data_IF_371496448066
#
_entry.id   IF_371496448066
#
_cell.length_a   1.000
_cell.length_b   1.000
_cell.length_c   1.000
_cell.angle_alpha   90.00
_cell.angle_beta   90.00
_cell.angle_gamma   90.00
#
_symmetry.space_group_name_H-M   'P 1'
#
loop_
_entity.id
_entity.type
_entity.pdbx_description
1 polymer ?
#
# COMPACT_ATOMS: atom_id res chain seq x y z
N UNK A 1 6.79 -20.49 5.34
CA UNK A 1 6.60 -21.15 4.58
C UNK A 1 6.90 -21.82 2.97
N UNK A 2 6.84 -23.73 2.98
CA UNK A 2 7.79 -23.68 2.07
C UNK A 2 6.65 -24.18 0.98
N UNK A 3 7.10 -23.82 -0.25
CA UNK A 3 6.08 -24.34 -1.73
C UNK A 3 6.39 -24.92 -2.61
N UNK A 4 5.97 -26.41 -3.23
CA UNK A 4 6.78 -26.91 -4.55
C UNK A 4 6.63 -26.26 -5.45
N UNK A 5 6.92 -27.34 -6.31
CA UNK A 5 6.98 -26.28 -7.91
C UNK A 5 5.65 -26.54 -8.09
N UNK A 6 5.57 -27.72 -8.24
CA UNK A 6 3.74 -28.44 -8.43
C UNK A 6 2.67 -27.38 -7.95
N UNK A 7 2.55 -27.24 -6.20
CA UNK A 7 1.96 -26.35 -5.90
C UNK A 7 1.85 -24.85 -6.31
N UNK A 8 3.13 -24.42 -6.38
CA UNK A 8 3.25 -22.80 -7.11
C UNK A 8 2.45 -23.09 -8.85
N UNK A 9 2.90 -24.05 -9.17
CA UNK A 9 2.77 -23.80 -10.79
C UNK A 9 0.94 -23.95 -11.32
N UNK A 10 0.14 -24.89 -9.97
CA UNK A 10 -1.04 -25.40 -9.95
C UNK A 10 -1.60 -23.86 -9.66
N UNK A 11 -1.25 -22.90 -8.38
CA UNK A 11 -1.65 -21.42 -8.19
C UNK A 11 -1.37 -20.94 -8.76
N UNK A 12 -0.44 -20.67 -9.63
CA UNK A 12 -0.45 -19.58 -11.15
C UNK A 12 -0.84 -20.13 -12.48
N UNK A 13 -1.28 -21.33 -12.77
CA UNK A 13 -1.70 -21.93 -13.59
C UNK A 13 -0.61 -22.45 -14.78
N UNK A 14 0.83 -22.41 -14.61
CA UNK A 14 1.93 -22.64 -14.79
C UNK A 14 2.05 -24.04 -15.07
N UNK A 15 3.15 -24.67 -16.16
CA UNK A 15 3.36 -25.56 -16.19
C UNK A 15 4.79 -26.22 -15.87
N UNK A 16 5.28 -27.27 -14.59
CA UNK A 16 6.36 -27.43 -14.49
C UNK A 16 7.30 -28.05 -15.89
N UNK A 17 8.73 -27.54 -15.69
CA UNK A 17 9.94 -28.49 -16.45
C UNK A 17 10.99 -28.74 -15.88
N UNK A 18 11.29 -29.74 -15.05
CA UNK A 18 12.02 -30.01 -14.17
C UNK A 18 11.78 -31.09 -13.38
N UNK A 19 12.02 -30.86 -11.60
CA UNK A 19 12.07 -31.31 -10.92
C UNK A 19 10.31 -30.66 -10.25
N UNK A 20 9.48 -31.23 -9.89
CA UNK A 20 8.21 -31.15 -9.65
C UNK A 20 8.45 -31.03 -7.93
N UNK A 21 9.29 -31.52 -7.29
CA UNK A 21 8.70 -31.02 -5.80
C UNK A 21 9.75 -30.57 -5.54
N UNK A 22 10.71 -29.78 -6.08
CA UNK A 22 11.87 -28.55 -5.81
C UNK A 22 10.80 -28.02 -5.12
N UNK A 23 11.41 -27.49 -3.85
CA UNK A 23 10.91 -26.75 -2.99
C UNK A 23 11.98 -25.14 -2.83
N UNK A 24 10.62 -24.01 -2.31
CA UNK A 24 10.90 -23.03 -2.06
C UNK A 24 10.95 -22.25 -1.30
N UNK A 25 11.34 -21.19 -0.25
CA UNK A 25 10.86 -20.48 1.01
C UNK A 25 11.21 -18.98 0.93
N UNK A 26 11.70 -18.86 0.27
CA UNK A 26 12.55 -16.94 -0.23
C UNK A 26 12.35 -16.47 -1.72
N UNK A 27 12.29 -15.24 -2.11
CA UNK A 27 12.68 -14.94 -3.63
C UNK A 27 14.06 -14.27 -3.42
N UNK A 28 14.67 -14.66 -4.92
CA UNK A 28 15.56 -13.66 -5.00
C UNK A 28 15.55 -13.00 -6.57
N UNK A 29 16.85 -12.58 -6.65
CA UNK A 29 16.66 -12.01 -8.14
C UNK A 29 17.62 -13.26 -9.02
N UNK A 30 17.47 -13.14 -10.21
CA UNK A 30 17.93 -14.36 -11.15
C UNK A 30 19.35 -14.91 -11.06
N UNK A 31 20.19 -13.38 -10.48
CA UNK A 31 21.54 -13.07 -10.63
C UNK A 31 22.23 -13.25 -9.48
N UNK A 32 21.10 -13.52 -8.68
CA UNK A 32 21.27 -13.84 -6.80
C UNK A 32 21.00 -14.70 -6.13
N UNK A 33 20.44 -15.79 -6.92
CA UNK A 33 19.91 -17.17 -6.82
C UNK A 33 20.63 -17.76 -5.86
N UNK A 34 19.62 -18.55 -5.26
CA UNK A 34 20.34 -19.60 -3.86
C UNK A 34 19.45 -20.47 -4.22
N UNK A 35 19.70 -21.62 -2.86
CA UNK A 35 19.24 -22.95 -3.31
C UNK A 35 17.89 -22.52 -2.24
N UNK A 36 16.38 -23.05 -2.58
CA UNK A 36 15.55 -22.65 -1.62
C UNK A 36 14.40 -21.57 -2.44
N UNK A 37 15.19 -20.52 -2.94
CA UNK A 37 14.33 -19.27 -3.87
C UNK A 37 13.89 -19.23 -4.80
N UNK A 38 13.07 -18.73 -5.43
CA UNK A 38 12.32 -18.33 -6.40
C UNK A 38 12.70 -17.01 -6.86
N UNK A 39 12.65 -17.38 -8.43
CA UNK A 39 13.52 -15.96 -9.41
C UNK A 39 12.22 -16.18 -10.16
N UNK A 40 12.42 -15.24 -11.14
CA UNK A 40 11.78 -14.67 -12.41
C UNK A 40 12.69 -14.10 -13.82
N UNK A 41 12.01 -14.83 -15.05
CA UNK A 41 12.98 -14.19 -15.76
C UNK A 41 11.94 -13.72 -16.55
N UNK A 42 11.45 -12.25 -16.74
CA UNK A 42 10.82 -11.45 -17.66
C UNK A 42 11.54 -10.84 -18.83
N UNK A 43 12.38 -10.38 -18.37
CA UNK A 43 13.55 -9.67 -19.26
C UNK A 43 14.40 -10.21 -20.00
N UNK A 44 14.70 -10.53 -22.18
CA UNK A 44 15.45 -11.23 -22.33
C UNK A 44 16.86 -11.03 -22.02
N UNK A 45 17.03 -9.74 -21.53
CA UNK A 45 18.62 -9.08 -21.20
C UNK A 45 18.91 -10.01 -20.11
N UNK A 46 18.42 -10.44 -19.03
CA UNK A 46 19.04 -11.33 -18.40
C UNK A 46 18.79 -12.48 -18.27
N UNK A 47 18.70 -13.22 -19.58
CA UNK A 47 18.62 -14.57 -19.88
C UNK A 47 19.99 -15.26 -19.65
N UNK A 48 21.27 -14.95 -19.82
CA UNK A 48 22.41 -15.27 -19.57
C UNK A 48 22.81 -15.66 -17.98
N UNK A 49 21.90 -15.12 -17.18
CA UNK A 49 21.86 -15.78 -15.63
C UNK A 49 21.16 -16.89 -15.27
N UNK A 50 19.80 -17.26 -16.08
CA UNK A 50 19.05 -18.62 -16.40
C UNK A 50 20.34 -20.00 -16.31
N UNK A 51 21.26 -19.67 -16.82
CA UNK A 51 22.65 -20.88 -16.72
C UNK A 51 23.34 -21.20 -15.71
N UNK A 52 23.48 -19.82 -14.59
CA UNK A 52 24.29 -19.91 -13.44
C UNK A 52 23.74 -19.70 -12.27
N UNK A 53 22.19 -19.41 -12.05
CA UNK A 53 21.49 -19.25 -11.44
C UNK A 53 21.68 -20.32 -10.29
N UNK A 54 21.18 -20.24 -9.01
CA UNK A 54 21.35 -21.11 -8.32
C UNK A 54 20.01 -21.71 -7.20
N UNK A 55 18.83 -20.28 -8.03
CA UNK A 55 17.45 -20.43 -7.48
C UNK A 55 17.14 -21.88 -8.11
N UNK A 56 16.53 -22.59 -6.81
CA UNK A 56 15.21 -23.89 -7.04
C UNK A 56 14.60 -24.03 -8.35
N UNK A 57 13.98 -22.73 -8.65
CA UNK A 57 13.14 -22.60 -9.54
C UNK A 57 12.60 -20.59 -10.18
N UNK A 58 13.01 -21.07 -11.17
CA UNK A 58 12.40 -19.98 -11.93
C UNK A 58 11.57 -19.82 -13.00
N UNK A 59 10.73 -18.79 -12.81
CA UNK A 59 9.59 -18.54 -13.46
C UNK A 59 9.80 -17.59 -15.09
N UNK A 60 9.14 -18.34 -16.16
CA UNK A 60 9.73 -18.02 -17.30
C UNK A 60 8.40 -18.07 -17.91
N UNK A 61 8.08 -17.11 -19.00
CA UNK A 61 7.61 -16.38 -19.71
C UNK A 61 7.19 -18.12 -21.03
N UNK A 62 6.21 -18.57 -21.67
CA UNK A 62 5.83 -20.02 -22.46
C UNK A 62 6.81 -19.73 -23.86
N UNK A 63 6.78 -18.78 -23.79
CA UNK A 63 7.28 -18.22 -25.31
C UNK A 63 8.77 -17.95 -25.43
N UNK A 64 9.60 -18.48 -24.03
CA UNK A 64 11.25 -17.91 -24.22
C UNK A 64 11.94 -19.14 -24.23
N UNK A 65 12.48 -19.50 -25.11
CA UNK A 65 13.55 -20.55 -26.03
C UNK A 65 14.68 -20.42 -25.50
N UNK A 66 15.37 -21.55 -24.63
CA UNK A 66 16.76 -21.35 -24.48
C UNK A 66 17.89 -21.89 -25.71
N UNK A 67 19.02 -21.51 -25.45
CA UNK A 67 19.96 -21.75 -26.56
C UNK A 67 21.03 -22.95 -26.02
N UNK A 68 20.64 -23.53 -24.68
CA UNK A 68 22.00 -23.53 -23.69
C UNK A 68 20.29 -24.91 -22.68
N UNK A 69 20.68 -26.10 -22.49
CA UNK A 69 20.13 -26.90 -21.24
C UNK A 69 20.36 -25.84 -20.15
N UNK A 70 18.88 -25.96 -19.51
CA UNK A 70 18.72 -25.02 -17.69
C UNK A 70 18.72 -26.24 -17.00
N UNK A 71 19.05 -26.17 -15.93
CA UNK A 71 19.73 -26.93 -14.53
C UNK A 71 18.50 -26.82 -13.84
N UNK A 72 18.05 -25.47 -13.82
CA UNK A 72 17.13 -24.95 -12.11
C UNK A 72 15.95 -25.73 -13.37
N UNK A 73 14.95 -25.96 -12.14
CA UNK A 73 13.20 -26.07 -12.39
C UNK A 73 13.04 -25.10 -13.07
N UNK A 74 12.08 -24.90 -14.18
CA UNK A 74 11.42 -24.24 -14.80
C UNK A 74 9.79 -24.27 -14.02
N UNK A 75 9.16 -22.96 -14.08
CA UNK A 75 7.89 -23.17 -14.01
C UNK A 75 7.07 -21.94 -15.44
N UNK A 76 6.51 -22.55 -16.09
CA UNK A 76 6.38 -21.62 -17.47
C UNK A 76 5.09 -21.31 -17.62
N UNK A 77 4.85 -19.95 -17.23
CA UNK A 77 3.63 -18.96 -17.55
C UNK A 77 3.24 -18.45 -18.81
N UNK A 78 2.42 -17.87 -19.05
CA UNK A 78 1.82 -16.59 -20.10
C UNK A 78 2.70 -15.46 -19.75
N UNK A 79 2.64 -15.03 -18.47
CA UNK A 79 3.38 -13.97 -18.43
C UNK A 79 3.96 -14.11 -17.29
N UNK A 80 5.28 -14.32 -16.99
CA UNK A 80 5.93 -14.13 -15.78
C UNK A 80 6.13 -13.21 -14.73
N UNK A 81 6.23 -11.96 -15.12
CA UNK A 81 5.78 -10.70 -14.52
C UNK A 81 4.30 -10.29 -13.83
N UNK A 82 3.75 -10.94 -13.96
CA UNK A 82 1.91 -10.71 -13.38
C UNK A 82 2.32 -12.20 -12.47
N UNK A 83 2.68 -12.96 -13.05
CA UNK A 83 2.43 -14.63 -12.10
C UNK A 83 3.46 -14.30 -10.60
N UNK A 84 4.86 -13.46 -10.58
CA UNK A 84 5.48 -13.46 -9.28
C UNK A 84 4.81 -11.81 -8.69
N UNK A 85 3.96 -11.09 -9.65
CA UNK A 85 3.79 -10.12 -8.66
C UNK A 85 2.22 -10.61 -7.60
N UNK A 86 1.52 -11.91 -8.67
CA UNK A 86 0.57 -12.84 -7.34
C UNK A 86 1.34 -13.59 -6.48
N UNK A 87 2.18 -14.01 -6.64
CA UNK A 87 2.95 -14.60 -6.16
C UNK A 87 3.80 -13.66 -4.74
N UNK A 88 3.98 -12.70 -4.89
CA UNK A 88 4.44 -11.68 -4.17
C UNK A 88 3.40 -11.02 -2.60
N UNK A 89 2.64 -11.05 -3.77
CA UNK A 89 0.75 -10.89 -2.86
C UNK A 89 0.81 -11.51 -1.81
N UNK A 90 0.70 -12.78 -2.58
CA UNK A 90 0.12 -14.17 -1.41
C UNK A 90 1.07 -14.14 -0.12
N UNK A 91 2.50 -14.40 -0.38
CA UNK A 91 3.69 -14.03 0.03
C UNK A 91 3.34 -12.81 1.37
N UNK A 92 3.28 -11.87 1.20
CA UNK A 92 3.14 -10.68 1.23
C UNK A 92 1.42 -11.07 2.82
N UNK A 93 0.11 -11.10 2.04
CA UNK A 93 -0.87 -11.62 2.90
C UNK A 93 -0.44 -12.72 3.90
N UNK A 94 0.42 -13.66 3.45
CA UNK A 94 0.56 -14.29 4.79
C UNK A 94 1.50 -14.25 5.64
N UNK A 95 1.54 -12.99 5.99
CA UNK A 95 2.28 -12.48 7.35
C UNK A 95 1.14 -12.54 8.20
N UNK A 96 1.41 -12.91 9.35
CA UNK A 96 0.72 -12.78 10.58
C UNK A 96 0.53 -11.06 11.00
N UNK A 97 -1.40 -10.85 10.59
CA UNK A 97 -1.64 -9.99 11.22
C UNK A 97 -1.65 -9.31 13.05
N UNK A 98 -0.92 -8.16 13.15
CA UNK A 98 -0.71 -8.08 14.63
C UNK A 98 -2.63 -7.81 15.10
N UNK A 99 -2.57 -8.04 16.57
CA UNK A 99 -3.86 -7.46 16.76
C UNK A 99 -3.86 -6.82 18.18
N UNK A 100 -5.02 -6.14 18.86
CA UNK A 100 -4.91 -5.91 19.81
C UNK A 100 -4.71 -4.38 20.29
N UNK A 101 -5.09 -3.75 21.36
CA UNK A 101 -4.46 -2.62 21.62
C UNK A 101 -3.37 -2.68 22.17
N UNK A 102 -2.10 -2.36 22.30
CA UNK A 102 -0.95 -1.66 22.96
C UNK A 102 -1.11 -0.57 23.96
N UNK A 103 -0.56 -0.89 25.36
CA UNK A 103 -0.36 -0.14 26.48
C UNK A 103 -0.84 0.86 26.45
N UNK A 104 0.59 1.39 25.70
CA UNK A 104 0.64 2.70 25.71
C UNK A 104 0.46 3.55 24.62
N UNK A 105 -0.91 2.63 23.92
CA UNK A 105 -1.71 4.25 22.87
C UNK A 105 -3.02 4.87 23.86
N UNK A 106 -3.15 5.74 23.27
CA UNK A 106 -4.13 6.26 24.10
C UNK A 106 -5.72 6.16 22.84
N UNK A 107 -6.71 5.08 23.27
CA UNK A 107 -7.76 5.47 22.59
C UNK A 107 -9.03 6.39 23.27
N UNK A 108 -9.75 7.06 22.98
CA UNK A 108 -10.67 7.36 23.97
C UNK A 108 -11.68 6.41 24.02
N UNK A 109 -12.84 6.84 25.24
CA UNK A 109 -13.73 6.04 25.95
C UNK A 109 -14.91 6.00 24.50
N UNK A 110 -14.94 7.06 23.89
CA UNK A 110 -16.35 7.28 22.88
C UNK A 110 -15.57 7.20 21.72
N UNK A 111 -14.34 6.21 21.46
CA UNK A 111 -14.11 5.90 20.12
C UNK A 111 -14.87 4.05 20.00
N UNK A 112 -15.10 3.74 18.52
CA UNK A 112 -16.04 3.05 18.08
C UNK A 112 -14.92 2.02 17.45
N UNK A 113 -13.95 0.83 18.10
CA UNK A 113 -13.30 0.27 17.19
C UNK A 113 -13.70 -1.17 17.36
N UNK A 114 -13.32 -1.65 15.42
CA UNK A 114 -13.97 -2.65 14.95
C UNK A 114 -13.22 -3.65 15.38
N UNK A 115 -13.30 -5.47 14.86
CA UNK A 115 -12.93 -6.17 15.51
C UNK A 115 -11.88 -6.79 14.37
N UNK A 116 -10.92 -7.42 15.70
CA UNK A 116 -9.64 -7.43 14.94
C UNK A 116 -8.63 -7.04 14.44
N UNK A 117 -8.46 -5.39 14.89
CA UNK A 117 -8.19 -4.41 14.99
C UNK A 117 -6.52 -4.56 15.60
N UNK A 118 -5.39 -3.87 15.10
CA UNK A 118 -4.50 -3.69 15.62
C UNK A 118 -4.28 -2.14 15.63
N UNK A 119 -3.93 -1.89 17.37
CA UNK A 119 -3.55 0.00 17.62
C UNK A 119 -2.15 0.21 18.34
N UNK A 120 -1.12 0.22 17.56
CA UNK A 120 0.31 -0.05 18.15
C UNK A 120 0.34 1.47 18.94
N UNK A 121 1.69 1.56 19.90
CA UNK A 121 2.12 2.36 20.68
C UNK A 121 2.32 3.67 20.18
N UNK A 122 2.00 4.90 21.61
CA UNK A 122 1.98 6.26 20.91
C UNK A 122 0.57 6.67 20.22
N UNK A 123 -0.26 5.36 19.33
CA UNK A 123 -0.93 6.18 18.29
C UNK A 123 -2.22 7.02 19.27
N UNK A 124 -2.85 7.81 19.06
CA UNK A 124 -3.78 8.69 19.36
C UNK A 124 -5.19 8.81 18.82
N UNK A 125 -6.40 8.18 19.24
CA UNK A 125 -7.49 7.72 18.70
C UNK A 125 -8.20 8.79 19.42
N UNK A 126 -9.00 9.99 18.65
CA UNK A 126 -10.11 10.71 19.53
C UNK A 126 -11.20 10.79 19.87
N UNK A 127 -12.12 11.38 19.98
CA UNK A 127 -13.37 11.44 20.50
C UNK A 127 -14.48 10.94 19.34
N UNK A 128 -15.44 10.35 19.50
CA UNK A 128 -15.88 9.99 18.11
C UNK A 128 -15.60 9.21 16.85
N UNK A 129 -14.35 8.66 17.00
CA UNK A 129 -13.53 8.20 16.12
C UNK A 129 -13.90 7.09 15.35
N UNK A 130 -13.91 5.86 14.23
CA UNK A 130 -15.12 4.94 13.85
C UNK A 130 -14.11 4.35 13.57
N UNK A 131 -13.79 2.95 13.62
CA UNK A 131 -12.97 2.64 13.05
C UNK A 131 -13.35 1.33 12.53
N UNK A 132 -13.19 0.64 11.09
CA UNK A 132 -13.92 -0.99 11.05
C UNK A 132 -12.86 -1.96 11.35
N UNK A 133 -13.49 -3.05 11.00
CA UNK A 133 -12.93 -4.43 11.24
C UNK A 133 -11.62 -4.56 10.35
N UNK A 134 -10.75 -5.10 11.20
CA UNK A 134 -9.46 -5.53 10.48
C UNK A 134 -8.52 -4.63 10.32
N UNK A 135 -8.49 -3.23 10.65
CA UNK A 135 -7.80 -2.38 10.98
C UNK A 135 -6.45 -2.50 11.53
N UNK A 136 -5.21 -1.77 10.67
CA UNK A 136 -3.31 -2.45 11.61
C UNK A 136 -3.65 -0.56 11.76
N UNK A 137 -3.16 -0.14 12.56
CA UNK A 137 -2.83 1.41 13.01
C UNK A 137 -1.70 1.11 13.89
N UNK A 138 -0.51 1.47 12.85
CA UNK A 138 0.56 1.12 13.57
C UNK A 138 0.94 2.55 14.73
N UNK A 139 2.27 1.98 15.12
CA UNK A 139 2.76 3.50 16.14
C UNK A 139 2.90 4.79 15.61
N UNK A 140 1.98 5.53 16.93
CA UNK A 140 2.50 7.36 16.54
C UNK A 140 1.32 7.42 15.55
N UNK A 141 0.47 7.02 14.81
CA UNK A 141 -0.78 7.48 14.06
C UNK A 141 -1.51 8.74 15.47
N UNK A 142 -1.70 9.66 14.67
CA UNK A 142 -3.29 10.31 15.09
C UNK A 142 -4.22 10.47 14.81
N UNK A 143 -5.24 10.34 15.17
CA UNK A 143 -6.64 9.73 14.11
C UNK A 143 -8.14 11.02 15.32
N UNK A 144 -8.30 12.13 14.91
CA UNK A 144 -8.52 13.18 15.04
C UNK A 144 -9.89 13.11 15.73
N UNK A 145 -11.19 14.26 16.18
CA UNK A 145 -12.43 13.53 15.68
C UNK A 145 -13.19 13.90 15.16
N UNK A 146 -14.16 12.74 15.37
CA UNK A 146 -15.17 12.42 14.24
C UNK A 146 -14.84 11.91 12.93
N UNK A 147 -13.24 11.25 12.97
CA UNK A 147 -13.01 10.58 11.90
C UNK A 147 -13.71 9.38 11.74
N UNK A 148 -14.04 8.78 10.39
CA UNK A 148 -14.13 7.74 9.94
C UNK A 148 -13.74 6.93 9.20
N UNK A 149 -13.45 5.57 9.77
CA UNK A 149 -12.29 5.09 8.58
C UNK A 149 -13.07 2.99 8.32
N UNK A 150 -13.21 3.19 7.32
CA UNK A 150 -13.77 1.47 7.00
C UNK A 150 -12.74 0.43 7.23
N UNK A 151 -13.14 -0.80 6.79
CA UNK A 151 -12.34 -1.82 7.18
C UNK A 151 -11.34 -1.74 6.17
N UNK A 152 -9.90 -3.30 7.06
CA UNK A 152 -9.15 -3.43 6.94
C UNK A 152 -8.25 -2.46 6.05
N UNK A 153 -8.00 -1.32 6.69
CA UNK A 153 -7.46 -0.21 6.38
C UNK A 153 -5.65 -0.47 6.74
N UNK A 154 -4.67 -0.19 6.51
CA UNK A 154 -3.82 0.16 6.80
C UNK A 154 -2.84 1.31 6.83
N UNK A 155 -2.61 1.87 8.28
CA UNK A 155 -1.65 3.36 8.49
C UNK A 155 -0.54 2.94 9.32
N UNK A 156 0.42 3.15 8.23
CA UNK A 156 1.83 3.53 8.48
C UNK A 156 2.30 4.14 9.61
N UNK A 157 2.77 3.97 10.31
CA UNK A 157 3.68 4.76 11.27
C UNK A 157 3.81 6.72 10.99
N UNK A 158 3.14 7.16 12.03
CA UNK A 158 3.12 9.03 12.24
C UNK A 158 2.07 9.58 10.81
N UNK A 159 1.28 8.67 10.31
CA UNK A 159 0.19 8.85 9.68
C UNK A 159 -0.85 10.14 10.76
N UNK A 160 -1.21 11.44 10.02
CA UNK A 160 -2.08 12.06 10.54
C UNK A 160 -3.28 12.23 9.88
N UNK A 161 -4.26 11.85 10.42
CA UNK A 161 -5.66 12.35 10.07
C UNK A 161 -6.34 13.29 10.49
N UNK A 162 -6.90 14.35 10.11
CA UNK A 162 -7.60 15.62 10.61
C UNK A 162 -8.98 15.17 10.91
N UNK A 163 -9.62 15.82 11.61
CA UNK A 163 -11.09 16.03 12.45
C UNK A 163 -12.55 15.69 11.37
N UNK A 164 -13.03 15.21 10.93
CA UNK A 164 -13.89 14.80 10.40
C UNK A 164 -14.05 13.87 9.41
N UNK A 165 -12.73 13.71 8.49
CA UNK A 165 -12.33 12.85 7.91
C UNK A 165 -12.88 11.81 7.15
N UNK A 166 -13.61 11.64 6.08
CA UNK A 166 -14.09 9.97 5.80
C UNK A 166 -12.64 9.21 5.27
N UNK A 167 -12.54 8.25 5.37
CA UNK A 167 -11.70 7.10 4.65
C UNK A 167 -12.46 5.69 4.47
N UNK A 168 -12.58 5.41 3.16
CA UNK A 168 -12.93 4.27 3.23
C UNK A 168 -12.34 2.87 3.36
N UNK A 169 -12.57 1.64 3.00
CA UNK A 169 -12.31 0.40 2.98
C UNK A 169 -10.85 0.27 1.97
N UNK A 170 -10.05 -0.72 2.65
CA UNK A 170 -8.47 -1.21 2.35
C UNK A 170 -7.91 -0.03 2.06
N UNK A 171 -7.75 1.07 2.33
CA UNK A 171 -7.24 2.33 2.35
C UNK A 171 -5.74 1.99 3.45
N UNK A 172 -4.67 2.35 1.88
CA UNK A 172 -3.28 2.06 2.74
C UNK A 172 -2.96 3.64 2.44
N UNK A 173 -2.51 4.23 4.08
CA UNK A 173 -1.61 5.50 4.43
C UNK A 173 -0.17 5.18 4.42
N UNK A 174 0.91 5.39 3.98
CA UNK A 174 2.23 5.19 4.31
C UNK A 174 2.63 6.31 4.99
N UNK A 175 4.39 6.14 5.80
CA UNK A 175 4.24 7.12 7.23
C UNK A 175 4.79 8.64 6.55
N UNK A 176 3.50 9.19 7.49
CA UNK A 176 4.14 10.96 7.33
C UNK A 176 2.75 11.29 6.64
N UNK A 177 1.73 10.07 5.93
CA UNK A 177 0.63 11.02 5.43
C UNK A 177 0.16 12.10 5.99
N UNK A 178 -0.41 13.11 5.85
CA UNK A 178 -1.28 14.06 6.00
C UNK A 178 -2.91 14.18 5.46
N UNK A 179 -3.64 13.67 6.13
CA UNK A 179 -5.23 13.85 5.49
C UNK A 179 -6.05 14.90 6.25
N UNK A 180 -6.19 16.18 5.73
CA UNK A 180 -7.50 17.22 6.07
C UNK A 180 -6.53 17.94 6.99
N UNK A 181 -5.42 18.48 6.53
CA UNK A 181 -4.55 19.40 7.09
C UNK A 181 -5.44 20.96 6.16
N UNK A 182 -5.40 22.04 6.81
CA UNK A 182 -5.71 23.32 5.86
C UNK A 182 -5.23 23.64 4.89
N UNK A 183 -6.02 23.35 4.24
CA UNK A 183 -5.67 24.45 2.48
C UNK A 183 -5.29 25.36 2.53
N UNK A 184 -4.32 26.05 1.43
CA UNK A 184 -3.76 27.08 1.49
C UNK A 184 -4.63 28.68 0.89
N UNK A 185 -5.47 28.68 2.19
CA UNK A 185 -6.32 30.04 1.95
C UNK A 185 -5.97 30.99 2.62
N UNK A 186 -5.28 32.30 2.23
CA UNK A 186 -5.62 33.76 2.11
C UNK A 186 -5.83 34.98 1.56
N UNK A 187 -6.40 35.62 2.10
CA UNK A 187 -7.20 36.97 1.61
C UNK A 187 -6.22 38.10 1.56
N UNK A 188 -5.25 39.03 0.88
CA UNK A 188 -4.67 39.99 0.64
C UNK A 188 -5.38 40.79 1.47
N UNK A 189 -4.89 41.64 2.66
CA UNK A 189 -5.88 42.95 3.37
C UNK A 189 -5.03 44.25 2.67
N UNK A 190 -5.68 45.32 1.95
CA UNK A 190 -4.89 46.04 1.77
C UNK A 190 -5.21 47.51 2.46
N UNK A 191 -5.19 47.21 3.76
CA UNK A 191 -5.40 48.17 4.63
C UNK A 191 -4.35 47.88 5.47
N UNK A 192 -4.05 47.03 6.11
CA UNK A 192 -2.46 46.14 6.38
C UNK A 192 -1.58 45.70 5.69
N UNK A 193 -1.87 45.43 4.80
CA UNK A 193 -0.02 44.95 3.33
C UNK A 193 -0.19 43.65 4.04
N UNK A 194 -0.75 42.64 4.56
CA UNK A 194 -0.93 41.73 5.44
C UNK A 194 -1.80 40.41 5.02
N UNK A 195 -1.68 39.48 4.87
CA UNK A 195 -2.62 38.31 4.84
C UNK A 195 -3.50 38.18 6.18
N UNK A 196 -4.57 37.93 5.77
CA UNK A 196 -5.92 37.28 6.54
C UNK A 196 -6.50 35.79 6.41
N UNK A 197 -6.55 35.11 7.47
CA UNK A 197 -6.36 33.30 7.02
C UNK A 197 -8.14 33.26 6.56
N UNK A 198 -8.15 32.46 5.77
CA UNK A 198 -9.34 31.78 5.63
C UNK A 198 -9.43 31.26 6.08
N UNK A 199 -10.09 29.93 7.34
CA UNK A 199 -10.54 29.20 8.12
C UNK A 199 -11.10 28.01 7.07
N UNK A 200 -10.27 26.90 7.21
CA UNK A 200 -10.83 25.82 6.13
C UNK A 200 -11.87 24.41 6.91
N UNK A 201 -13.19 24.95 6.24
CA UNK A 201 -14.19 24.05 7.43
C UNK A 201 -14.24 22.80 6.77
N UNK A 202 -14.01 22.35 5.70
CA UNK A 202 -14.48 20.92 5.07
C UNK A 202 -13.56 19.98 5.23
N UNK A 203 -13.78 18.88 4.96
CA UNK A 203 -13.18 17.34 4.93
C UNK A 203 -12.51 17.15 3.56
N UNK A 204 -11.86 15.97 4.01
CA UNK A 204 -11.71 15.15 2.82
C UNK A 204 -11.99 13.58 2.90
N UNK A 205 -12.65 13.34 1.76
CA UNK A 205 -13.09 12.09 1.91
C UNK A 205 -11.85 11.39 0.85
N UNK A 206 -12.01 10.08 1.36
CA UNK A 206 -11.01 9.20 0.59
C UNK A 206 -11.97 7.86 0.47
N UNK A 207 -12.06 7.83 -0.65
CA UNK A 207 -12.96 6.29 -0.94
C UNK A 207 -12.14 5.25 -1.02
N UNK A 208 -12.52 3.60 -1.40
CA UNK A 208 -12.21 2.70 -1.27
C UNK A 208 -10.83 1.97 -2.22
N UNK A 209 -9.89 1.43 -1.92
CA UNK A 209 -9.05 0.73 -2.29
C UNK A 209 -7.98 1.54 -2.84
N UNK A 210 -8.18 2.77 -2.31
CA UNK A 210 -7.03 4.03 -2.48
C UNK A 210 -5.33 3.59 -1.43
N UNK A 211 -4.18 4.05 -2.06
CA UNK A 211 -3.23 3.92 -1.69
C UNK A 211 -2.25 5.16 -1.71
N UNK A 212 -1.99 5.40 -0.68
CA UNK A 212 -1.04 7.26 -0.74
C UNK A 212 0.27 7.05 0.24
N UNK A 213 1.42 7.19 -1.18
CA UNK A 213 2.26 7.00 -0.32
C UNK A 213 2.95 8.13 0.66
N UNK A 214 4.28 8.21 1.10
CA UNK A 214 4.98 8.46 2.13
C UNK A 214 5.12 10.21 1.78
N UNK A 215 4.87 11.31 3.18
CA UNK A 215 5.03 12.12 2.91
C UNK A 215 3.88 12.91 2.45
N UNK A 216 2.87 12.56 1.55
CA UNK A 216 2.33 12.82 0.82
C UNK A 216 1.04 13.59 1.78
N UNK A 217 0.83 14.89 1.08
CA UNK A 217 -0.29 15.60 1.60
C UNK A 217 -1.37 15.59 0.95
N UNK A 218 -2.70 15.80 1.71
CA UNK A 218 -4.51 15.60 1.19
C UNK A 218 -4.96 17.39 1.90
N UNK A 219 -5.44 17.84 1.20
CA UNK A 219 -5.78 19.13 2.00
C UNK A 219 -6.96 19.54 2.40
N UNK A 220 -7.37 19.47 3.34
CA UNK A 220 -9.56 19.84 3.52
C UNK A 220 -9.66 20.79 2.24
N UNK A 221 -10.95 21.12 1.84
CA UNK A 221 -11.91 21.80 1.24
C UNK A 221 -11.81 22.81 2.10
N UNK A 222 -12.09 24.15 1.76
CA UNK A 222 -12.51 25.49 2.01
C UNK A 222 -14.16 25.09 3.05
N UNK A 223 -14.99 24.21 2.37
CA UNK A 223 -16.28 23.99 2.18
C UNK A 223 -16.34 22.56 1.76
N UNK A 224 -17.07 21.93 1.89
CA UNK A 224 -17.47 20.56 1.53
C UNK A 224 -16.47 19.76 1.49
N UNK A 225 -15.81 18.88 0.39
CA UNK A 225 -15.54 17.77 0.68
C UNK A 225 -14.17 17.62 -0.31
N UNK A 226 -12.33 17.80 0.13
CA UNK A 226 -11.56 17.47 -1.00
C UNK A 226 -11.49 16.02 -1.30
N UNK A 227 -11.71 15.30 -2.70
CA UNK A 227 -11.96 14.00 -2.87
C UNK A 227 -11.12 13.38 -3.66
N UNK A 228 -10.50 11.78 -3.01
CA UNK A 228 -9.84 11.00 -3.46
C UNK A 228 -10.64 9.79 -3.74
N UNK A 229 -11.08 9.34 -5.01
CA UNK A 229 -11.89 8.34 -5.62
C UNK A 229 -11.32 6.72 -5.64
N UNK A 230 -11.97 5.94 -5.96
CA UNK A 230 -11.57 4.62 -5.83
C UNK A 230 -10.49 4.37 -6.52
N UNK A 231 -9.56 3.80 -5.96
CA UNK A 231 -8.60 3.17 -6.51
C UNK A 231 -7.54 3.57 -6.80
N UNK A 232 -7.52 4.54 -6.66
CA UNK A 232 -6.22 6.22 -6.64
C UNK A 232 -5.07 5.77 -5.97
N UNK A 233 -4.27 5.89 -6.58
CA UNK A 233 -2.74 5.19 -6.74
C UNK A 233 -1.62 6.80 -6.50
N UNK A 234 -1.28 7.16 -5.87
CA UNK A 234 -0.54 8.33 -5.32
C UNK A 234 0.63 8.11 -4.57
N UNK A 235 2.24 8.17 -5.30
CA UNK A 235 3.36 7.92 -4.61
C UNK A 235 3.75 8.82 -4.06
N UNK A 236 5.12 8.93 -3.58
CA UNK A 236 5.90 9.63 -2.49
C UNK A 236 5.67 10.97 -2.93
N UNK A 237 5.63 11.82 -1.87
CA UNK A 237 5.64 13.13 -1.54
C UNK A 237 4.30 14.19 -2.62
N UNK A 238 3.58 13.65 -2.80
CA UNK A 238 2.37 14.16 -3.76
C UNK A 238 1.58 15.01 -2.71
N UNK A 239 0.94 16.72 -3.35
CA UNK A 239 0.52 17.46 -2.81
C UNK A 239 -0.92 17.73 -3.63
N UNK A 240 -2.16 17.00 -2.75
CA UNK A 240 -3.19 17.54 -3.26
C UNK A 240 -3.58 18.70 -2.66
N UNK A 241 -4.27 20.08 -3.07
CA UNK A 241 -5.00 20.94 -2.82
C UNK A 241 -6.26 20.83 -2.86
N UNK A 242 -6.82 21.54 -1.79
CA UNK A 242 -8.35 21.91 -1.57
C UNK A 242 -8.99 21.50 -2.46
N UNK A 243 -10.60 21.69 -2.67
CA UNK A 243 -11.71 21.37 -3.06
C UNK A 243 -11.41 20.77 -4.48
N UNK A 244 -10.47 19.59 -4.58
CA UNK A 244 -9.88 19.00 -5.70
C UNK A 244 -10.60 17.67 -5.59
N UNK A 245 -10.91 16.90 -6.82
CA UNK A 245 -11.61 16.01 -7.19
C UNK A 245 -10.92 15.03 -8.05
N UNK A 246 -9.52 13.94 -7.32
CA UNK A 246 -9.18 12.91 -8.23
C UNK A 246 -9.92 11.89 -8.28
N UNK A 247 -9.93 11.60 -9.80
CA UNK A 247 -11.03 10.32 -10.59
C UNK A 247 -10.16 8.80 -10.05
N UNK A 248 -11.41 8.28 -9.96
CA UNK A 248 -10.96 6.83 -10.16
C UNK A 248 -10.19 6.28 -10.56
N UNK A 249 -9.29 5.52 -9.77
CA UNK A 249 -7.69 4.66 -10.46
C UNK A 249 -6.87 5.62 -11.33
N UNK A 250 -7.15 6.85 -11.00
CA UNK A 250 -5.59 7.88 -11.30
C UNK A 250 -4.62 7.19 -10.49
N UNK A 251 -3.55 7.44 -11.06
CA UNK A 251 -2.39 7.23 -10.83
C UNK A 251 -1.32 8.39 -10.80
N UNK A 252 -0.84 9.16 -9.71
CA UNK A 252 0.15 9.86 -9.63
C UNK A 252 1.53 9.39 -9.35
N UNK A 253 2.87 9.69 -9.83
CA UNK A 253 4.47 9.48 -9.76
C UNK A 253 4.77 10.38 -8.51
N UNK A 254 5.90 10.43 -7.80
CA UNK A 254 6.14 11.24 -6.58
C UNK A 254 6.73 12.83 -7.11
N UNK A 255 6.11 13.67 -6.37
CA UNK A 255 6.54 14.96 -6.33
C UNK A 255 5.50 15.64 -7.13
N UNK A 256 4.28 14.99 -7.54
CA UNK A 256 3.17 15.74 -8.20
C UNK A 256 2.34 16.73 -7.47
N UNK A 257 2.03 17.71 -7.51
CA UNK A 257 1.24 18.29 -6.93
C UNK A 257 -0.17 18.72 -7.62
N UNK A 258 -1.29 18.82 -7.27
CA UNK A 258 -2.66 18.93 -7.87
C UNK A 258 -3.27 20.52 -6.94
N UNK A 259 -3.42 21.49 -7.67
CA UNK A 259 -3.95 22.52 -7.15
C UNK A 259 -5.82 23.01 -8.03
#
# INVERSE_FOLDING_TARGET
MEFSAKQIAQFIQGRVEGDENATVHTFAKIEEGVPGSISFLANPKYIQYIYNTKASIVLVDDSLDFEHPVKTTLIRVKNARDCVAKLLQLYAASAPKKKGIDPLAFVSPKAKIGNDCYIGAFAYIADGVEIGDGCQIYPNVTIMEGVKVGANCLFYPHVSIYHGCHIGNNVVLHSGTVIGADGFGFAPNPETNQYDKIPQIGIVTIEDDVEIGANSCVDRSTMGTTTIRKGVKLDNLVQIAHNTDIGENTVMSAQVGVA
#
